data_IF_034580776263
#
_entry.id   IF_034580776263
#
_cell.length_a   1.000
_cell.length_b   1.000
_cell.length_c   1.000
_cell.angle_alpha   90.00
_cell.angle_beta   90.00
_cell.angle_gamma   90.00
#
_symmetry.space_group_name_H-M   'P 1'
#
loop_
_entity.id
_entity.type
_entity.pdbx_description
1 polymer ?
#
# COMPACT_ATOMS: atom_id res chain seq x y z
N UNK A 1 -47.63 33.13 73.51
CA UNK A 1 -46.75 33.49 72.13
C UNK A 1 -45.52 33.47 71.64
N UNK A 2 -45.14 31.89 71.14
CA UNK A 2 -44.08 31.57 70.80
C UNK A 2 -43.78 31.86 69.13
N UNK A 3 -42.90 32.60 68.99
CA UNK A 3 -42.12 32.60 67.62
C UNK A 3 -41.24 31.89 67.34
N UNK A 4 -41.97 31.07 66.08
CA UNK A 4 -41.17 30.50 65.27
C UNK A 4 -39.62 31.13 63.90
N UNK A 5 -38.61 30.82 64.43
CA UNK A 5 -37.82 31.40 63.43
C UNK A 5 -37.47 30.25 62.08
N UNK A 6 -37.54 30.43 61.27
CA UNK A 6 -37.25 29.86 59.74
C UNK A 6 -35.64 30.64 59.49
N UNK A 7 -34.69 29.18 59.78
CA UNK A 7 -33.67 29.26 58.75
C UNK A 7 -33.37 28.86 57.45
N UNK A 8 -33.25 30.01 56.74
CA UNK A 8 -33.19 29.56 55.30
C UNK A 8 -32.15 29.03 54.94
N UNK A 9 -31.98 27.98 54.38
CA UNK A 9 -30.60 27.35 53.99
C UNK A 9 -30.54 27.55 53.00
N UNK A 10 -29.30 28.21 52.42
CA UNK A 10 -28.66 28.69 50.78
C UNK A 10 -27.64 27.44 50.60
N UNK A 11 -28.02 26.50 49.60
CA UNK A 11 -27.37 25.57 48.83
C UNK A 11 -26.51 26.12 47.89
N UNK A 12 -25.01 26.56 48.13
CA UNK A 12 -24.33 27.15 47.14
C UNK A 12 -24.20 25.88 46.26
N UNK A 13 -24.62 25.87 45.27
CA UNK A 13 -24.24 24.86 43.81
C UNK A 13 -22.75 25.41 42.84
N UNK A 14 -21.58 24.64 43.56
CA UNK A 14 -20.39 24.23 43.07
C UNK A 14 -20.64 24.10 41.68
N UNK A 15 -20.62 24.77 40.65
CA UNK A 15 -20.22 24.70 39.17
C UNK A 15 -18.77 24.11 39.25
N UNK A 16 -18.98 22.69 39.46
CA UNK A 16 -17.92 21.85 38.74
C UNK A 16 -17.38 22.32 37.25
N UNK A 17 -16.60 23.18 36.42
CA UNK A 17 -16.07 23.46 35.34
C UNK A 17 -15.27 22.53 35.13
N UNK A 18 -15.87 21.49 34.38
CA UNK A 18 -15.05 21.04 32.84
C UNK A 18 -13.82 21.42 32.21
N UNK A 19 -12.19 21.28 32.96
CA UNK A 19 -11.50 21.41 32.54
C UNK A 19 -11.52 21.02 31.19
N UNK A 20 -11.27 21.84 29.99
CA UNK A 20 -10.92 21.16 29.08
C UNK A 20 -10.15 19.64 28.64
N UNK A 21 -10.19 18.81 28.45
CA UNK A 21 -9.45 17.49 28.22
C UNK A 21 -8.10 18.00 27.03
N UNK A 22 -6.78 18.01 28.48
CA UNK A 22 -5.84 18.73 27.78
C UNK A 22 -5.31 17.43 26.86
N UNK A 23 -5.21 18.03 25.39
CA UNK A 23 -4.02 17.25 24.28
C UNK A 23 -3.32 16.28 24.93
N UNK A 24 -3.07 15.08 25.31
CA UNK A 24 -2.03 14.52 25.71
C UNK A 24 -1.06 13.52 24.54
N UNK A 25 -0.11 13.78 24.45
CA UNK A 25 0.81 12.82 23.94
C UNK A 25 0.79 11.68 25.07
N UNK A 26 1.31 10.57 23.93
CA UNK A 26 1.89 9.38 25.50
C UNK A 26 3.87 9.99 26.02
N UNK A 27 4.17 10.74 24.78
CA UNK A 27 5.46 11.19 25.20
C UNK A 27 5.47 12.23 24.84
N UNK A 28 6.88 13.13 24.84
CA UNK A 28 7.40 14.89 24.23
C UNK A 28 7.54 14.52 22.43
N UNK A 29 7.53 13.25 21.70
CA UNK A 29 7.37 13.56 20.52
C UNK A 29 6.48 12.50 19.74
N UNK A 30 6.35 12.29 18.85
CA UNK A 30 5.83 11.53 17.76
C UNK A 30 6.40 10.68 17.07
N UNK A 31 6.58 9.56 16.93
CA UNK A 31 7.75 8.87 16.13
C UNK A 31 7.26 7.69 15.31
N UNK A 32 7.24 8.15 14.30
CA UNK A 32 6.90 7.09 12.55
C UNK A 32 8.13 6.27 12.31
N UNK A 33 7.94 5.17 12.40
CA UNK A 33 9.09 4.37 11.49
C UNK A 33 8.48 3.68 10.72
N UNK A 34 9.47 4.08 9.52
CA UNK A 34 9.51 3.15 7.94
C UNK A 34 10.10 1.92 8.00
N UNK A 35 9.94 0.85 8.13
CA UNK A 35 9.84 -0.53 8.04
C UNK A 35 10.24 -0.94 6.68
N UNK A 36 10.98 -1.20 5.91
CA UNK A 36 10.70 -1.47 4.65
C UNK A 36 12.49 -2.24 3.80
N UNK A 37 12.12 -2.86 2.73
CA UNK A 37 13.69 -3.45 2.13
C UNK A 37 13.94 -2.23 1.51
N UNK A 38 15.22 -2.68 1.70
CA UNK A 38 16.31 -1.15 1.40
C UNK A 38 17.32 -1.87 0.15
N UNK A 39 17.59 -2.65 0.56
CA UNK A 39 18.63 -3.86 0.03
C UNK A 39 18.40 -4.73 -1.10
N UNK A 40 17.20 -5.53 -1.20
CA UNK A 40 16.31 -6.34 -1.89
C UNK A 40 16.23 -5.87 -2.98
N UNK A 41 15.44 -7.34 -3.45
CA UNK A 41 14.50 -6.87 -4.83
C UNK A 41 13.49 -6.15 -5.02
N UNK A 42 12.79 -5.18 -3.52
CA UNK A 42 12.11 -4.19 -3.55
C UNK A 42 12.46 -2.88 -3.72
N UNK A 43 14.02 -2.82 -3.01
CA UNK A 43 14.73 -1.41 -2.93
C UNK A 43 14.27 -0.17 -3.80
N UNK A 44 13.90 -0.33 -4.63
CA UNK A 44 13.69 0.48 -5.91
C UNK A 44 12.16 0.80 -6.02
N UNK A 45 11.65 -0.10 -5.48
CA UNK A 45 9.89 -0.33 -5.35
C UNK A 45 9.61 0.60 -4.06
N UNK A 46 10.18 0.91 -2.64
CA UNK A 46 9.66 1.45 -1.56
C UNK A 46 11.08 1.94 -1.03
N UNK A 47 12.07 1.20 -0.68
CA UNK A 47 13.01 1.72 -0.01
C UNK A 47 13.45 2.83 0.47
N UNK A 48 14.33 3.56 -0.03
CA UNK A 48 14.72 4.86 0.88
C UNK A 48 13.95 5.66 0.19
N UNK A 49 13.43 6.00 -0.50
CA UNK A 49 12.36 6.54 -1.47
C UNK A 49 11.17 6.97 -0.40
N UNK A 50 10.40 5.82 -0.31
CA UNK A 50 9.35 5.80 0.96
C UNK A 50 9.65 6.75 2.03
N UNK A 51 10.79 6.56 2.56
CA UNK A 51 11.27 7.63 3.86
C UNK A 51 11.55 8.66 3.37
N UNK A 52 11.95 9.53 2.41
CA UNK A 52 11.78 10.62 1.50
C UNK A 52 10.14 10.70 1.50
N UNK A 53 9.54 10.70 1.39
CA UNK A 53 8.03 10.79 0.95
C UNK A 53 7.64 11.12 2.71
N UNK A 54 7.68 10.07 3.32
CA UNK A 54 7.37 10.06 4.81
C UNK A 54 7.74 11.78 5.30
N UNK A 55 9.14 12.05 5.38
CA UNK A 55 9.70 13.02 5.56
C UNK A 55 8.67 14.22 4.68
N UNK A 56 8.35 14.17 3.63
CA UNK A 56 7.66 15.35 2.74
C UNK A 56 5.82 15.69 3.67
N UNK A 57 5.43 14.52 3.80
CA UNK A 57 4.39 14.69 4.54
C UNK A 57 4.53 14.88 6.00
N UNK A 58 5.54 14.92 6.87
CA UNK A 58 6.16 16.10 7.84
C UNK A 58 6.53 17.09 7.70
N UNK A 59 6.98 17.54 6.93
CA UNK A 59 6.98 18.87 6.43
C UNK A 59 6.12 19.68 5.95
N UNK A 60 5.26 19.04 5.48
CA UNK A 60 3.84 19.55 5.04
C UNK A 60 2.82 20.01 5.70
N UNK A 61 2.82 18.90 6.83
CA UNK A 61 2.40 19.11 7.84
C UNK A 61 2.28 19.88 8.67
N UNK A 62 3.55 20.63 9.24
CA UNK A 62 4.60 21.63 10.05
C UNK A 62 5.40 21.40 10.83
N UNK A 63 5.91 19.92 10.71
CA UNK A 63 7.43 19.79 11.66
C UNK A 63 6.52 19.70 13.19
N UNK A 64 5.26 19.60 13.85
CA UNK A 64 5.28 19.06 14.95
C UNK A 64 3.29 18.77 14.58
N UNK A 65 2.92 18.00 15.48
CA UNK A 65 2.06 17.97 15.71
C UNK A 65 1.23 18.30 17.29
N UNK A 66 0.40 18.95 17.88
CA UNK A 66 -0.23 18.99 19.44
C UNK A 66 1.02 19.74 19.78
N UNK A 67 1.74 20.55 19.32
CA UNK A 67 2.97 21.11 19.86
C UNK A 67 4.50 20.49 20.24
N UNK A 68 4.63 19.11 19.89
CA UNK A 68 5.60 18.02 19.98
C UNK A 68 6.33 18.16 18.15
N UNK A 69 7.50 17.14 18.62
CA UNK A 69 8.25 17.12 17.14
C UNK A 69 7.80 15.96 16.62
N UNK A 70 7.31 15.81 15.52
CA UNK A 70 7.21 14.58 14.76
C UNK A 70 9.05 13.88 14.47
N UNK A 71 8.88 13.15 14.55
CA UNK A 71 10.41 12.15 13.91
C UNK A 71 9.94 11.30 13.14
N UNK A 72 11.03 10.87 12.24
CA UNK A 72 10.91 9.34 11.05
C UNK A 72 11.90 8.84 11.02
N UNK A 73 12.12 7.66 10.93
CA UNK A 73 12.89 6.41 11.36
C UNK A 73 12.92 5.36 10.55
N UNK A 74 14.03 4.77 9.96
CA UNK A 74 13.79 4.26 9.03
C UNK A 74 14.87 2.55 9.32
N UNK A 75 14.38 1.68 8.59
CA UNK A 75 15.56 0.17 8.61
C UNK A 75 15.18 -0.89 7.66
N UNK A 76 15.92 -1.52 7.28
CA UNK A 76 15.65 -2.53 6.42
C UNK A 76 15.71 -3.88 7.04
N UNK A 77 14.15 -4.33 6.98
CA UNK A 77 14.01 -5.84 7.22
C UNK A 77 14.67 -6.90 5.82
N UNK A 78 15.23 -6.39 4.68
CA UNK A 78 15.52 -7.85 4.13
C UNK A 78 14.69 -8.55 3.44
N UNK A 79 13.55 -8.57 3.37
CA UNK A 79 12.07 -9.19 3.01
C UNK A 79 11.97 -10.49 3.88
N UNK A 80 12.80 -10.03 5.21
CA UNK A 80 12.85 -11.26 6.06
C UNK A 80 11.89 -11.12 6.99
N UNK A 81 10.62 -11.87 7.80
CA UNK A 81 9.92 -11.17 8.61
C UNK A 81 10.20 -11.48 9.88
N UNK A 82 11.34 -12.25 10.12
CA UNK A 82 11.95 -12.54 11.59
C UNK A 82 12.98 -11.38 11.57
N UNK A 83 13.47 -10.53 10.87
CA UNK A 83 14.31 -9.61 11.34
C UNK A 83 13.27 -7.92 11.33
N UNK A 84 12.29 -8.65 10.79
CA UNK A 84 11.31 -7.33 10.74
C UNK A 84 10.39 -7.05 12.14
N UNK A 85 10.23 -8.53 12.45
CA UNK A 85 9.26 -8.71 13.89
C UNK A 85 10.57 -8.38 15.08
N UNK A 86 11.54 -8.60 14.89
CA UNK A 86 12.64 -8.60 15.97
C UNK A 86 12.76 -6.78 16.22
N UNK A 87 13.19 -5.86 14.99
CA UNK A 87 13.12 -4.87 14.72
C UNK A 87 11.70 -3.88 15.45
N UNK A 88 10.49 -4.24 14.98
CA UNK A 88 9.49 -4.07 15.18
C UNK A 88 9.03 -3.85 16.73
N UNK A 89 9.52 -4.86 17.27
CA UNK A 89 9.63 -5.17 19.03
C UNK A 89 10.47 -4.57 19.36
N UNK A 90 11.44 -4.15 18.84
CA UNK A 90 12.39 -3.39 19.55
C UNK A 90 11.68 -1.90 19.50
N UNK A 91 11.51 -1.67 18.47
CA UNK A 91 10.73 -0.05 17.94
C UNK A 91 9.77 -0.05 18.98
N UNK A 92 8.51 -0.35 19.47
CA UNK A 92 7.50 -0.57 20.31
C UNK A 92 8.00 -0.39 21.59
N UNK A 93 9.08 -1.37 22.31
CA UNK A 93 9.12 -1.54 23.44
C UNK A 93 10.43 -0.85 23.74
N UNK A 94 11.60 -0.45 23.04
CA UNK A 94 12.64 0.34 23.47
C UNK A 94 12.60 1.84 23.26
N UNK A 95 12.17 2.20 22.04
CA UNK A 95 12.24 3.18 20.78
C UNK A 95 11.68 3.77 20.79
N UNK A 96 10.00 3.52 21.42
CA UNK A 96 8.43 4.16 21.84
C UNK A 96 8.18 4.78 19.96
N UNK A 97 8.19 4.03 19.46
CA UNK A 97 7.99 4.15 18.00
C UNK A 97 6.13 4.23 17.91
N UNK A 98 5.34 4.94 17.44
CA UNK A 98 3.63 4.99 17.57
C UNK A 98 3.43 4.44 16.47
N UNK A 99 3.95 4.46 15.55
CA UNK A 99 2.97 4.05 13.90
C UNK A 99 4.61 2.93 13.25
N UNK A 100 4.39 2.02 12.61
CA UNK A 100 5.37 1.12 11.53
C UNK A 100 4.50 1.47 10.34
N UNK A 101 4.69 1.74 9.28
CA UNK A 101 4.40 2.06 7.98
C UNK A 101 5.35 1.64 7.04
N UNK A 102 4.95 1.43 5.55
CA UNK A 102 5.16 0.70 4.56
C UNK A 102 5.25 -0.33 4.58
N UNK A 103 5.83 -1.61 5.04
CA UNK A 103 6.15 -2.78 5.10
C UNK A 103 6.14 -3.28 3.71
N UNK A 104 7.16 -3.08 2.82
CA UNK A 104 6.78 -3.95 1.81
C UNK A 104 7.42 -5.38 2.34
N UNK A 105 6.66 -6.56 1.57
CA UNK A 105 6.77 -7.72 1.62
C UNK A 105 5.35 -8.38 2.29
N UNK A 106 4.30 -9.31 1.65
CA UNK A 106 3.12 -9.30 2.40
C UNK A 106 3.75 -10.34 3.98
N UNK A 107 4.61 -11.20 3.52
CA UNK A 107 5.09 -12.28 4.77
C UNK A 107 5.64 -11.25 5.90
N UNK A 108 6.21 -9.70 5.81
CA UNK A 108 6.87 -9.30 6.41
C UNK A 108 5.92 -8.30 6.91
N UNK A 109 4.78 -7.68 6.62
CA UNK A 109 3.48 -6.84 6.65
C UNK A 109 2.95 -7.82 7.74
N UNK A 110 2.30 -9.21 7.35
CA UNK A 110 1.15 -10.09 8.42
C UNK A 110 2.14 -10.06 9.58
N UNK A 111 3.46 -10.67 9.27
CA UNK A 111 4.22 -11.02 10.97
C UNK A 111 4.46 -9.49 11.75
N UNK A 112 4.44 -8.10 11.43
CA UNK A 112 4.84 -6.93 11.87
C UNK A 112 2.98 -6.54 12.48
N UNK A 113 2.11 -6.87 11.38
CA UNK A 113 0.59 -6.67 12.05
C UNK A 113 0.13 -7.40 13.19
N UNK A 114 0.50 -8.48 13.21
CA UNK A 114 0.34 -9.60 14.48
C UNK A 114 0.94 -8.92 15.93
N UNK A 115 2.33 -8.27 15.88
CA UNK A 115 2.90 -7.50 16.90
C UNK A 115 2.58 -6.28 16.86
N UNK A 116 2.00 -5.32 15.76
CA UNK A 116 1.33 -4.27 15.86
C UNK A 116 -0.23 -4.35 16.69
N UNK A 117 -0.55 -5.10 16.65
CA UNK A 117 -2.12 -6.29 17.40
C UNK A 117 -1.88 -6.14 18.41
N UNK A 118 -0.78 -7.28 19.02
CA UNK A 118 -0.20 -7.56 20.24
C UNK A 118 0.10 -6.46 21.22
N UNK A 119 0.84 -5.58 20.52
CA UNK A 119 1.21 -4.04 21.41
C UNK A 119 -0.13 -2.93 21.87
N UNK A 120 -0.85 -2.97 20.84
CA UNK A 120 -1.90 -1.93 20.49
C UNK A 120 -1.03 -1.12 20.02
N UNK A 121 -0.32 -0.94 18.80
CA UNK A 121 0.15 0.20 18.33
C UNK A 121 -0.63 -0.32 16.54
N UNK A 122 -0.50 1.24 15.85
CA UNK A 122 -0.92 1.56 14.59
C UNK A 122 0.06 0.39 13.40
N UNK A 123 -0.16 0.10 12.72
CA UNK A 123 0.68 -0.31 11.60
C UNK A 123 -0.10 0.35 9.87
N UNK A 124 0.36 0.78 8.96
CA UNK A 124 -0.40 1.32 7.99
C UNK A 124 0.91 0.71 6.65
N UNK A 125 0.38 -0.31 6.01
CA UNK A 125 0.93 -1.19 5.25
C UNK A 125 0.37 -0.22 3.34
N UNK A 126 1.78 -0.01 3.27
CA UNK A 126 1.46 0.88 1.69
C UNK A 126 2.54 -0.26 0.37
N UNK A 127 3.22 -1.02 1.43
CA UNK A 127 4.24 -1.22 0.49
C UNK A 127 3.91 -3.21 -0.27
N UNK A 128 3.64 -3.81 0.50
CA UNK A 128 2.51 -5.14 0.61
C UNK A 128 1.68 -5.26 0.41
N UNK A 129 0.89 -6.15 -0.71
CA UNK A 129 -0.47 -6.53 -1.34
C UNK A 129 -1.41 -7.53 -0.60
N UNK A 130 -1.00 -8.54 -0.34
CA UNK A 130 -1.73 -9.17 0.08
C UNK A 130 -3.10 -9.10 0.91
N UNK A 131 -4.34 -10.04 0.39
CA UNK A 131 -5.72 -9.18 0.91
C UNK A 131 -5.98 -10.01 2.19
N UNK A 132 -4.66 -10.83 2.62
CA UNK A 132 -4.88 -11.30 4.12
C UNK A 132 -5.21 -10.31 5.60
N UNK A 133 -4.03 -9.00 4.80
CA UNK A 133 -4.02 -7.89 5.74
C UNK A 133 -5.44 -7.34 5.76
N UNK A 134 -6.70 -7.59 5.86
CA UNK A 134 -7.61 -7.15 5.76
C UNK A 134 -8.63 -7.77 5.33
N UNK A 135 -8.31 -9.05 5.50
CA UNK A 135 -9.50 -10.31 5.41
C UNK A 135 -8.95 -11.26 6.47
N UNK A 136 -9.10 -11.97 6.80
CA UNK A 136 -9.16 -12.98 7.66
C UNK A 136 -7.81 -12.97 8.70
N UNK A 137 -6.46 -11.71 8.36
CA UNK A 137 -5.45 -11.66 9.24
C UNK A 137 -5.78 -10.24 9.83
N UNK A 138 -7.29 -9.37 9.60
CA UNK A 138 -7.35 -8.39 9.43
C UNK A 138 -7.00 -7.94 11.36
N UNK A 139 -6.81 -6.64 11.44
CA UNK A 139 -6.12 -5.94 13.02
C UNK A 139 -6.81 -4.97 13.35
N UNK A 140 -7.34 -4.76 14.74
CA UNK A 140 -8.59 -3.38 14.99
C UNK A 140 -7.22 -2.32 14.49
N UNK A 141 -6.14 -1.73 14.62
CA UNK A 141 -5.04 -0.99 14.22
C UNK A 141 -4.11 -1.18 13.19
N UNK A 142 -4.84 -2.06 11.85
CA UNK A 142 -3.79 -2.43 10.76
C UNK A 142 -4.96 -1.64 9.92
N UNK A 143 -3.86 -1.05 8.74
CA UNK A 143 -4.63 -0.47 7.88
C UNK A 143 -3.67 -0.77 6.77
N UNK A 144 -4.39 -0.96 5.73
CA UNK A 144 -3.86 -1.34 4.18
C UNK A 144 -4.33 -0.04 3.16
N UNK A 145 -3.41 0.47 3.29
CA UNK A 145 -3.73 2.22 2.53
C UNK A 145 -3.57 2.29 0.85
N UNK A 146 -2.11 1.25 -0.16
CA UNK A 146 -1.93 1.58 -1.18
C UNK A 146 -3.09 1.00 -2.14
N UNK A 147 -2.72 -0.41 -2.20
CA UNK A 147 -3.11 -1.40 -3.12
C UNK A 147 -3.41 -2.63 -2.53
N UNK A 148 -4.02 -3.54 -3.24
CA UNK A 148 -3.87 -4.82 -2.96
C UNK A 148 -3.60 -5.93 -4.28
N UNK A 149 -4.05 -7.14 -4.19
CA UNK A 149 -3.84 -8.32 -4.74
C UNK A 149 -5.17 -8.50 -5.82
N UNK A 150 -6.15 -8.09 -4.97
CA UNK A 150 -7.43 -7.79 -5.47
C UNK A 150 -7.52 -6.60 -6.36
N UNK A 151 -7.28 -5.26 -6.41
CA UNK A 151 -7.38 -4.36 -6.78
C UNK A 151 -6.47 -4.56 -8.56
N UNK A 152 -5.05 -4.97 -8.28
CA UNK A 152 -4.28 -5.85 -9.48
C UNK A 152 -4.84 -6.82 -10.25
N UNK A 153 -5.48 -7.67 -9.96
CA UNK A 153 -6.41 -8.11 -10.84
C UNK A 153 -7.99 -8.03 -11.43
N UNK A 154 -8.76 -7.50 -10.79
CA UNK A 154 -9.28 -6.66 -11.15
C UNK A 154 -8.98 -5.90 -12.26
N UNK A 155 -8.38 -4.60 -12.48
CA UNK A 155 -7.35 -4.05 -13.02
C UNK A 155 -6.94 -4.25 -14.50
N UNK A 156 -5.49 -4.74 -14.11
CA UNK A 156 -4.58 -5.66 -15.07
C UNK A 156 -5.11 -6.77 -15.54
N UNK A 157 -5.71 -8.11 -14.59
CA UNK A 157 -6.17 -8.69 -14.96
C UNK A 157 -7.59 -8.86 -15.94
N UNK A 158 -8.37 -7.58 -15.46
CA UNK A 158 -9.50 -7.62 -16.51
C UNK A 158 -9.45 -7.30 -17.27
N UNK A 159 -8.32 -6.17 -17.58
CA UNK A 159 -7.93 -5.65 -19.29
C UNK A 159 -7.66 -6.77 -19.93
N UNK A 160 -6.82 -7.49 -19.57
CA UNK A 160 -6.59 -8.67 -20.35
C UNK A 160 -7.27 -9.83 -20.82
N UNK A 161 -8.56 -10.24 -19.40
CA UNK A 161 -9.30 -10.66 -19.87
C UNK A 161 -10.44 -10.55 -20.92
N UNK A 162 -11.07 -9.22 -21.04
CA UNK A 162 -11.33 -8.67 -21.63
C UNK A 162 -10.93 -8.14 -23.45
N UNK A 163 -9.73 -8.50 -23.45
CA UNK A 163 -9.18 -8.14 -24.41
C UNK A 163 -8.86 -10.10 -25.18
N UNK A 164 -9.35 -10.87 -24.78
CA UNK A 164 -9.49 -12.20 -25.00
C UNK A 164 -8.53 -13.36 -24.19
N UNK A 165 -7.82 -12.98 -23.42
CA UNK A 165 -6.59 -13.48 -22.66
C UNK A 165 -7.59 -14.57 -21.62
N UNK A 166 -8.24 -15.31 -22.41
CA UNK A 166 -9.10 -16.51 -22.13
C UNK A 166 -8.40 -17.75 -21.13
N UNK A 167 -7.20 -18.05 -21.13
CA UNK A 167 -6.28 -18.87 -20.37
C UNK A 167 -5.09 -18.56 -19.99
N UNK A 168 -5.05 -18.61 -18.71
CA UNK A 168 -3.45 -17.81 -18.00
C UNK A 168 -2.50 -19.18 -17.52
N UNK A 169 -1.59 -19.35 -17.63
CA UNK A 169 -0.42 -19.76 -16.44
C UNK A 169 0.51 -18.69 -15.77
N UNK A 170 0.73 -18.70 -14.49
CA UNK A 170 1.35 -18.20 -13.32
C UNK A 170 2.87 -18.46 -13.04
N UNK A 171 3.83 -17.30 -13.12
CA UNK A 171 5.15 -17.52 -13.04
C UNK A 171 5.09 -17.03 -11.61
N UNK A 172 4.81 -17.20 -10.38
CA UNK A 172 4.87 -17.01 -9.06
C UNK A 172 5.68 -16.85 -8.35
N UNK A 173 5.81 -15.37 -7.59
CA UNK A 173 6.54 -15.95 -6.49
C UNK A 173 6.43 -16.70 -5.27
N UNK A 174 7.17 -17.53 -4.73
CA UNK A 174 7.05 -18.55 -3.58
C UNK A 174 7.62 -18.29 -2.62
N UNK A 175 6.01 -16.87 -2.03
CA UNK A 175 5.78 -16.67 -0.19
C UNK A 175 4.34 -15.92 -0.33
N UNK A 176 3.71 -15.54 0.23
CA UNK A 176 2.12 -15.08 0.90
C UNK A 176 1.35 -13.91 -0.18
N UNK A 177 2.89 -13.03 -0.99
CA UNK A 177 2.19 -11.88 -1.91
C UNK A 177 2.05 -12.78 -3.41
N UNK A 178 2.71 -13.85 -3.92
CA UNK A 178 2.17 -14.17 -4.75
C UNK A 178 1.32 -15.27 -5.06
N UNK A 179 1.47 -16.03 -3.96
CA UNK A 179 0.29 -16.66 -3.17
C UNK A 179 -1.01 -16.05 -3.47
N UNK A 180 -1.54 -15.11 -3.10
CA UNK A 180 -2.46 -13.91 -2.71
C UNK A 180 -2.79 -13.56 -4.19
N UNK A 181 -1.66 -13.02 -4.98
CA UNK A 181 -1.82 -12.34 -6.36
C UNK A 181 -1.84 -13.86 -7.51
N UNK A 182 -1.62 -14.89 -7.33
CA UNK A 182 -1.79 -15.65 -8.09
C UNK A 182 -3.41 -16.36 -7.79
N UNK A 183 -3.81 -16.47 -6.50
CA UNK A 183 -5.23 -16.97 -6.25
C UNK A 183 -6.50 -15.60 -6.71
N UNK A 184 -6.41 -14.02 -6.29
CA UNK A 184 -7.29 -13.43 -6.66
C UNK A 184 -7.28 -13.42 -8.31
N UNK A 185 -6.07 -12.80 -9.16
CA UNK A 185 -6.44 -13.31 -10.28
C UNK A 185 -6.78 -14.10 -11.01
N UNK A 186 -6.55 -15.33 -10.76
CA UNK A 186 -7.09 -16.79 -10.96
C UNK A 186 -8.17 -17.26 -11.12
N UNK A 187 -9.00 -16.61 -9.68
CA UNK A 187 -10.44 -16.22 -9.35
C UNK A 187 -10.59 -15.20 -10.31
N UNK A 188 -10.55 -14.39 -10.03
CA UNK A 188 -10.93 -12.80 -11.40
C UNK A 188 -11.04 -13.66 -12.97
N UNK A 189 -9.94 -14.39 -13.48
CA UNK A 189 -10.06 -14.90 -14.74
C UNK A 189 -10.93 -16.25 -14.54
N UNK A 190 -11.55 -16.85 -13.59
CA UNK A 190 -12.64 -17.56 -13.53
C UNK A 190 -13.88 -17.41 -13.52
N UNK A 191 -14.37 -16.68 -12.77
CA UNK A 191 -15.65 -15.56 -12.76
C UNK A 191 -15.97 -14.98 -13.67
N UNK A 192 -15.18 -14.35 -14.92
CA UNK A 192 -14.75 -14.24 -16.45
C UNK A 192 -14.51 -15.17 -17.18
N UNK A 193 -15.11 -16.14 -16.92
CA UNK A 193 -14.91 -17.20 -17.78
C UNK A 193 -13.87 -18.14 -18.70
N UNK A 194 -12.51 -17.30 -18.24
CA UNK A 194 -11.31 -17.84 -18.54
C UNK A 194 -10.80 -18.85 -17.84
N UNK A 195 -9.79 -19.46 -18.07
CA UNK A 195 -9.42 -20.47 -17.26
C UNK A 195 -7.93 -20.67 -17.26
N UNK A 196 -7.05 -20.98 -15.59
CA UNK A 196 -5.91 -21.36 -15.47
C UNK A 196 -5.33 -22.43 -15.71
N UNK A 197 -4.25 -22.81 -16.57
CA UNK A 197 -3.94 -23.77 -17.46
C UNK A 197 -2.84 -24.62 -16.16
N UNK A 198 -2.41 -23.98 -15.34
CA UNK A 198 -1.01 -24.09 -14.15
C UNK A 198 -0.54 -22.73 -14.23
N UNK A 199 0.47 -23.29 -12.89
CA UNK A 199 1.39 -22.17 -12.55
C UNK A 199 2.54 -23.19 -12.42
N UNK A 200 3.79 -22.07 -12.53
CA UNK A 200 5.19 -22.56 -11.72
C UNK A 200 5.92 -21.10 -10.23
N UNK A 201 6.50 -21.99 -9.81
CA UNK A 201 6.88 -21.33 -8.35
C UNK A 201 8.15 -21.31 -8.84
N UNK A 202 8.84 -19.71 -7.91
CA UNK A 202 10.02 -19.46 -8.26
C UNK A 202 10.61 -18.75 -6.70
N UNK A 203 11.81 -18.75 -6.52
CA UNK A 203 11.82 -18.12 -4.33
C UNK A 203 12.00 -17.03 -5.27
N UNK A 204 11.77 -15.67 -3.80
CA UNK A 204 11.99 -14.26 -4.22
C UNK A 204 14.01 -14.43 -4.26
N UNK A 205 14.01 -13.10 -5.31
CA UNK A 205 15.58 -12.73 -5.92
C UNK A 205 15.90 -13.66 -6.73
N UNK A 206 14.86 -14.53 -7.47
CA UNK A 206 15.60 -15.18 -8.77
C UNK A 206 16.65 -14.63 -9.84
N UNK A 207 17.56 -15.07 -10.31
CA UNK A 207 18.35 -14.58 -11.27
C UNK A 207 18.45 -15.04 -12.56
N UNK A 208 17.80 -16.02 -12.72
CA UNK A 208 17.40 -17.25 -13.79
C UNK A 208 16.01 -17.68 -13.90
N UNK A 209 15.47 -17.38 -14.95
CA UNK A 209 14.53 -17.64 -15.06
C UNK A 209 13.72 -18.21 -16.55
N UNK A 210 14.71 -19.01 -17.01
CA UNK A 210 14.50 -20.07 -18.13
C UNK A 210 13.77 -21.33 -17.99
N UNK A 211 14.32 -22.19 -17.03
CA UNK A 211 13.02 -23.07 -16.58
C UNK A 211 11.61 -22.89 -16.10
N UNK A 212 11.75 -21.81 -15.96
CA UNK A 212 9.96 -21.14 -15.02
C UNK A 212 9.37 -20.80 -16.67
N UNK A 213 9.99 -20.00 -17.30
CA UNK A 213 9.50 -19.39 -18.89
C UNK A 213 9.43 -20.87 -19.60
N UNK A 214 10.45 -21.66 -19.95
CA UNK A 214 10.09 -22.62 -20.87
C UNK A 214 8.72 -23.25 -20.45
N UNK A 215 8.73 -23.68 -18.98
CA UNK A 215 7.10 -24.28 -18.45
C UNK A 215 5.67 -23.35 -19.13
N UNK A 216 6.16 -22.16 -18.96
CA UNK A 216 4.97 -21.11 -19.21
C UNK A 216 4.85 -21.16 -20.77
N UNK A 217 6.06 -21.21 -21.36
CA UNK A 217 5.70 -21.36 -23.17
C UNK A 217 4.99 -22.45 -22.85
N UNK A 218 5.50 -23.75 -22.43
CA UNK A 218 5.08 -24.86 -22.82
C UNK A 218 3.31 -25.23 -22.69
N UNK A 219 3.18 -24.08 -21.58
CA UNK A 219 1.84 -24.42 -21.24
C UNK A 219 0.55 -24.29 -22.66
N UNK A 220 1.13 -23.32 -23.13
CA UNK A 220 0.20 -22.78 -24.64
C UNK A 220 -1.04 -21.63 -24.14
N UNK A 221 -0.80 -21.13 -22.86
CA UNK A 221 -1.59 -20.28 -22.42
C UNK A 221 -1.38 -19.04 -22.74
N UNK A 222 -2.75 -18.38 -23.54
CA UNK A 222 -2.54 -16.91 -23.98
C UNK A 222 -1.71 -15.75 -23.26
N UNK A 223 -1.81 -16.05 -21.56
CA UNK A 223 -1.56 -14.90 -20.63
C UNK A 223 -0.94 -15.68 -19.98
N UNK A 224 0.41 -15.18 -19.70
CA UNK A 224 2.03 -15.40 -18.57
C UNK A 224 1.34 -14.80 -17.56
N UNK A 225 0.76 -14.49 -16.17
CA UNK A 225 0.74 -13.89 -15.61
C UNK A 225 1.69 -14.07 -14.58
N UNK A 226 2.57 -12.71 -14.38
CA UNK A 226 3.78 -12.93 -13.58
C UNK A 226 3.27 -12.43 -11.91
N UNK A 227 3.10 -13.19 -11.18
CA UNK A 227 2.73 -13.34 -10.12
C UNK A 227 4.02 -12.88 -8.74
N UNK A 228 4.73 -12.07 -8.88
CA UNK A 228 5.47 -11.54 -8.67
C UNK A 228 5.61 -9.52 -9.03
N UNK A 229 7.14 -9.43 -8.42
CA UNK A 229 7.41 -7.50 -8.33
C UNK A 229 8.51 -7.42 -8.23
N UNK A 230 8.92 -6.13 -8.58
CA UNK A 230 9.89 -5.55 -8.50
C UNK A 230 11.05 -5.81 -9.46
N UNK A 231 12.38 -5.93 -9.04
CA UNK A 231 13.63 -6.88 -9.64
C UNK A 231 13.36 -8.48 -10.32
N UNK A 232 12.27 -9.16 -10.03
CA UNK A 232 12.08 -10.33 -10.13
C UNK A 232 10.94 -10.07 -11.38
N UNK A 233 10.10 -9.61 -11.32
CA UNK A 233 9.50 -9.01 -12.45
C UNK A 233 10.17 -8.17 -13.57
N UNK A 234 10.88 -7.62 -13.82
CA UNK A 234 11.53 -7.08 -14.33
C UNK A 234 12.81 -8.01 -15.37
N UNK A 235 13.50 -8.69 -14.07
CA UNK A 235 14.06 -10.00 -14.78
C UNK A 235 13.67 -10.82 -15.96
N UNK A 236 12.02 -11.53 -15.26
CA UNK A 236 11.35 -12.01 -15.69
C UNK A 236 10.95 -11.62 -17.08
N UNK A 237 10.35 -10.96 -17.11
CA UNK A 237 10.19 -9.64 -18.77
C UNK A 237 11.48 -10.22 -19.78
N UNK A 238 12.53 -9.17 -18.94
CA UNK A 238 13.44 -8.90 -20.02
C UNK A 238 14.23 -10.58 -20.79
N UNK A 239 14.05 -11.46 -19.64
CA UNK A 239 14.51 -13.11 -20.30
C UNK A 239 13.44 -13.34 -20.98
N UNK A 240 11.62 -13.43 -20.69
CA UNK A 240 10.82 -13.45 -21.63
C UNK A 240 10.96 -13.05 -23.27
N UNK A 241 11.99 -11.51 -22.92
CA UNK A 241 11.68 -10.97 -24.24
C UNK A 241 12.85 -12.39 -25.12
N UNK A 242 13.73 -12.21 -24.55
CA UNK A 242 14.50 -13.57 -24.98
C UNK A 242 14.27 -14.20 -25.79
N UNK A 243 13.72 -15.00 -25.22
CA UNK A 243 12.93 -16.54 -25.30
C UNK A 243 11.97 -16.29 -26.81
N UNK A 244 11.24 -15.03 -26.81
CA UNK A 244 10.82 -14.64 -27.75
C UNK A 244 9.25 -14.99 -27.24
N UNK A 245 9.05 -15.39 -26.32
CA UNK A 245 7.64 -16.18 -25.50
C UNK A 245 6.95 -14.65 -26.20
N UNK A 246 7.02 -13.66 -26.19
CA UNK A 246 5.39 -12.27 -26.64
C UNK A 246 5.52 -12.77 -28.28
N UNK A 247 6.28 -12.92 -29.05
CA UNK A 247 6.56 -13.41 -30.25
C UNK A 247 6.39 -14.57 -30.46
N UNK A 248 6.23 -15.27 -30.09
CA UNK A 248 5.31 -16.73 -30.07
C UNK A 248 3.96 -16.76 -29.84
N UNK A 249 3.20 -15.10 -29.49
CA UNK A 249 1.79 -14.61 -29.66
C UNK A 249 1.23 -15.41 -27.92
N UNK A 250 2.48 -15.24 -26.95
CA UNK A 250 1.64 -15.36 -25.22
C UNK A 250 2.25 -14.09 -25.05
N UNK A 251 0.87 -13.23 -23.92
CA UNK A 251 1.29 -11.57 -23.56
C UNK A 251 1.58 -12.06 -21.99
N UNK A 252 2.58 -10.84 -21.79
CA UNK A 252 3.17 -11.34 -20.29
C UNK A 252 2.28 -10.07 -19.55
N UNK A 253 1.53 -10.55 -18.51
CA UNK A 253 0.70 -9.91 -17.41
C UNK A 253 1.59 -9.60 -16.35
N UNK A 254 2.16 -8.71 -16.26
CA UNK A 254 2.51 -7.56 -15.17
C UNK A 254 1.84 -7.20 -14.05
N UNK A 255 1.60 -8.31 -13.71
CA UNK A 255 0.28 -8.00 -12.49
C UNK A 255 0.68 -6.82 -11.37
N UNK A 256 2.15 -6.93 -10.82
CA UNK A 256 2.60 -5.62 -10.18
C UNK A 256 3.77 -5.16 -10.51
N UNK A 257 3.69 -3.77 -11.08
CA UNK A 257 5.20 -3.31 -11.83
C UNK A 257 4.35 -1.41 -11.94
N UNK A 258 5.58 -0.80 -11.20
CA UNK A 258 5.33 0.54 -11.06
C UNK A 258 6.59 0.98 -12.17
N UNK A 259 6.21 2.71 -12.15
CA UNK A 259 6.99 3.34 -12.48
C UNK A 259 7.86 3.29 -12.56
N UNK A 260 8.79 3.05 -11.28
CA UNK A 260 10.37 2.61 -11.09
C UNK A 260 10.60 1.51 -11.48
N UNK A 261 10.44 0.37 -11.64
CA UNK A 261 10.97 -0.75 -12.81
C UNK A 261 10.02 -0.49 -14.64
N UNK A 262 9.25 0.01 -14.62
CA UNK A 262 9.49 0.87 -16.11
C UNK A 262 10.57 1.32 -16.53
N UNK A 263 11.21 2.34 -16.18
CA UNK A 263 12.10 3.26 -15.58
C UNK A 263 13.58 2.42 -15.96
N UNK A 264 13.58 1.18 -14.89
CA UNK A 264 14.48 0.95 -15.01
C UNK A 264 15.03 -0.44 -16.09
N UNK A 265 13.72 -0.45 -16.10
CA UNK A 265 13.51 -1.98 -17.43
C UNK A 265 13.76 -1.34 -18.69
N UNK A 266 13.43 0.28 -18.94
CA UNK A 266 13.77 0.88 -20.21
C UNK A 266 12.09 0.96 -20.64
N UNK A 267 11.71 1.74 -21.38
CA UNK A 267 10.51 2.03 -22.33
C UNK A 267 10.44 1.01 -23.20
N UNK A 268 11.66 0.36 -23.78
CA UNK A 268 11.20 -0.22 -25.16
C UNK A 268 11.12 -1.47 -24.73
N UNK A 269 11.64 -2.35 -24.05
CA UNK A 269 10.82 -3.73 -23.20
C UNK A 269 9.71 -3.54 -22.28
N UNK A 270 9.16 -2.56 -21.73
CA UNK A 270 7.98 -2.41 -21.14
C UNK A 270 7.08 -2.22 -22.19
N UNK A 271 6.85 -1.69 -23.25
CA UNK A 271 5.78 -0.64 -24.16
C UNK A 271 5.20 -1.93 -24.33
N UNK A 272 4.01 -1.19 -24.43
CA UNK A 272 2.32 -2.28 -24.22
C UNK A 272 2.04 -3.00 -23.12
N UNK A 273 2.97 -2.93 -22.33
CA UNK A 273 2.48 -3.34 -20.52
C UNK A 273 1.08 -2.52 -19.99
N UNK A 274 0.62 -3.80 -20.28
CA UNK A 274 -0.88 -2.94 -19.21
C UNK A 274 -0.88 -3.49 -17.64
N UNK A 275 -0.80 -2.00 -16.99
CA UNK A 275 -0.48 -1.95 -15.24
C UNK A 275 -1.59 -1.66 -14.69
N UNK A 276 -1.65 -1.52 -13.49
CA UNK A 276 -2.73 -0.87 -12.46
C UNK A 276 -2.03 -0.15 -11.76
N UNK A 277 -2.02 0.68 -11.27
CA UNK A 277 -0.93 2.14 -10.46
C UNK A 277 -2.76 2.58 -9.59
N UNK A 278 -2.20 3.10 -8.41
CA UNK A 278 -2.97 3.86 -7.24
C UNK A 278 -2.54 5.36 -7.49
N UNK A 279 -1.59 5.77 -7.99
CA UNK A 279 -0.69 7.07 -8.52
C UNK A 279 -0.22 7.09 -9.53
N UNK A 280 -0.50 8.13 -10.40
CA UNK A 280 0.45 8.41 -11.75
C UNK A 280 1.20 10.28 -11.64
N UNK A 281 2.26 10.57 -11.73
CA UNK A 281 2.61 11.76 -11.46
C UNK A 281 1.98 13.20 -11.92
N UNK A 282 1.99 12.02 -13.39
CA UNK A 282 1.40 13.17 -14.67
C UNK A 282 -0.51 13.10 -14.64
N UNK A 283 -0.85 12.92 -14.23
CA UNK A 283 -2.37 12.35 -14.07
C UNK A 283 -2.95 14.03 -13.94
N UNK A 284 -2.57 15.05 -12.89
CA UNK A 284 -3.20 16.61 -12.74
C UNK A 284 -2.06 17.42 -12.16
N UNK A 285 -2.67 18.64 -12.31
CA UNK A 285 -1.30 19.55 -11.76
C UNK A 285 -1.16 19.03 -10.29
N UNK A 286 -1.80 18.71 -9.66
CA UNK A 286 -1.56 18.50 -7.88
C UNK A 286 -0.68 17.40 -8.17
N UNK A 287 -0.66 16.16 -8.94
CA UNK A 287 0.35 15.13 -8.65
C UNK A 287 1.45 15.44 -9.52
N UNK A 288 1.42 16.11 -10.30
CA UNK A 288 2.40 16.55 -11.13
C UNK A 288 3.69 17.72 -10.19
N UNK A 289 3.12 18.49 -9.35
CA UNK A 289 3.42 19.83 -8.49
C UNK A 289 4.32 19.01 -7.34
N UNK A 290 3.23 17.27 -6.77
CA UNK A 290 3.85 16.49 -6.25
C UNK A 290 4.56 15.96 -6.89
N UNK A 291 4.97 15.40 -7.72
CA UNK A 291 6.08 14.60 -8.27
C UNK A 291 7.44 15.44 -8.99
N UNK A 292 6.86 16.54 -9.31
CA UNK A 292 7.90 17.57 -9.32
C UNK A 292 8.75 17.66 -7.90
N UNK A 293 8.51 17.95 -6.96
CA UNK A 293 8.58 17.89 -5.76
C UNK A 293 9.52 16.88 -5.12
N UNK A 294 8.97 16.18 -4.94
CA UNK A 294 9.08 14.57 -4.96
C UNK A 294 10.70 14.36 -5.86
N UNK A 295 10.63 14.49 -7.13
CA UNK A 295 11.85 14.64 -8.07
C UNK A 295 13.10 15.60 -7.61
N UNK A 296 12.75 16.52 -7.26
CA UNK A 296 14.07 17.51 -6.75
C UNK A 296 14.55 16.64 -5.58
N UNK A 297 14.05 16.20 -4.99
CA UNK A 297 14.80 15.48 -3.66
C UNK A 297 15.77 14.05 -3.91
N UNK A 298 15.12 13.71 -5.23
CA UNK A 298 15.11 12.24 -4.91
C UNK A 298 16.08 11.71 -6.44
N UNK A 299 15.76 12.62 -7.45
CA UNK A 299 15.98 12.07 -8.91
C UNK A 299 15.05 11.19 -9.26
N UNK A 300 13.79 10.84 -9.24
CA UNK A 300 12.72 9.95 -9.37
C UNK A 300 11.67 10.60 -9.24
N UNK A 301 11.04 10.03 -10.14
CA UNK A 301 9.09 10.17 -9.95
C UNK A 301 8.77 8.81 -8.43
N UNK A 302 7.95 9.31 -8.25
CA UNK A 302 7.14 8.68 -7.30
C UNK A 302 6.05 8.21 -7.48
N UNK A 303 6.24 6.80 -7.52
CA UNK A 303 5.41 5.75 -7.48
C UNK A 303 4.19 5.47 -6.14
N UNK A 304 3.08 4.11 -6.41
CA UNK A 304 2.11 4.66 -6.19
C UNK A 304 2.47 3.90 -4.59
N UNK A 305 3.86 3.25 -4.19
CA UNK A 305 4.02 3.24 -2.91
C UNK A 305 4.76 4.36 -2.18
N UNK A 306 5.46 5.24 -2.63
CA UNK A 306 5.88 6.74 -2.42
C UNK A 306 5.15 7.35 -1.82
N UNK A 307 3.95 7.73 -2.88
CA UNK A 307 2.48 8.69 -3.00
C UNK A 307 1.62 7.92 -1.63
N UNK A 308 1.73 6.62 -1.85
CA UNK A 308 0.87 6.12 -0.36
C UNK A 308 1.08 6.11 0.47
N UNK A 309 2.95 6.17 0.97
CA UNK A 309 3.31 6.18 2.23
C UNK A 309 3.33 8.51 2.80
N UNK A 310 3.26 9.16 2.24
CA UNK A 310 3.15 10.57 1.72
C UNK A 310 1.81 10.74 2.69
N UNK A 311 0.35 10.06 1.70
CA UNK A 311 -0.48 9.94 2.45
C UNK A 311 -0.80 9.35 3.67
N UNK A 312 -0.75 8.38 3.78
CA UNK A 312 -0.48 7.28 4.98
C UNK A 312 -0.40 8.13 6.44
N UNK A 313 1.52 9.11 5.82
CA UNK A 313 1.99 9.49 7.32
C UNK A 313 1.18 11.20 7.50
N UNK A 314 0.99 11.21 6.66
CA UNK A 314 -0.21 13.21 6.45
C UNK A 314 -1.53 12.39 7.09
N UNK A 315 -1.80 11.55 6.84
CA UNK A 315 -3.68 11.10 7.17
C UNK A 315 -3.55 10.67 8.78
N UNK A 316 -2.13 9.97 9.12
CA UNK A 316 -2.28 9.79 10.81
C UNK A 316 -1.86 10.60 11.62
N UNK A 317 -0.88 11.58 11.08
CA UNK A 317 -0.49 13.19 11.92
C UNK A 317 -2.12 14.21 12.14
N UNK A 318 -3.09 13.54 10.75
CA UNK A 318 -3.93 14.81 11.19
C UNK A 318 -5.29 14.00 12.26
N UNK A 319 -4.81 12.57 12.15
CA UNK A 319 -5.82 11.96 12.93
C UNK A 319 -5.40 11.95 14.57
N UNK A 320 -4.64 12.31 14.92
CA UNK A 320 -3.42 12.55 15.96
C UNK A 320 -4.27 13.59 16.70
N UNK A 321 -4.08 14.84 15.34
CA UNK A 321 -4.47 16.36 15.38
C UNK A 321 -5.68 16.38 16.02
N UNK A 322 -6.58 15.69 15.51
CA UNK A 322 -8.35 15.47 15.70
C UNK A 322 -8.78 15.42 16.88
N UNK A 323 -7.86 13.85 17.21
CA UNK A 323 -8.30 13.49 18.58
C UNK A 323 -7.62 14.51 19.91
N UNK A 324 -6.90 14.80 19.51
CA UNK A 324 -5.82 15.95 20.43
C UNK A 324 -5.02 14.56 21.05
N UNK A 325 -4.38 13.64 20.60
CA UNK A 325 -4.00 12.22 21.45
C UNK A 325 -3.35 11.19 20.28
N UNK A 326 -1.96 10.55 21.11
CA UNK A 326 -1.79 9.74 19.72
C UNK A 326 -2.30 8.20 20.90
N UNK A 327 -2.88 8.25 21.27
CA UNK A 327 -3.54 7.03 22.06
C UNK A 327 -4.17 5.95 21.11
N UNK A 328 -3.58 5.12 20.86
CA UNK A 328 -4.12 4.03 19.89
C UNK A 328 -5.10 3.60 19.56
N UNK A 329 -6.47 3.55 20.48
CA UNK A 329 -7.96 3.10 19.84
C UNK A 329 -8.36 4.81 19.68
N UNK A 330 -7.60 5.57 19.77
CA UNK A 330 -8.42 6.85 19.39
C UNK A 330 -8.29 7.45 17.96
N UNK A 331 -7.18 7.33 17.72
CA UNK A 331 -6.28 7.29 16.45
C UNK A 331 -6.47 6.57 15.65
N UNK A 332 -7.08 5.61 15.67
CA UNK A 332 -7.37 3.95 14.78
C UNK A 332 -8.81 4.54 14.26
N UNK A 333 -9.61 4.63 15.73
CA UNK A 333 -11.14 5.34 15.36
C UNK A 333 -10.81 6.45 14.06
N UNK A 334 -10.26 7.41 14.68
CA UNK A 334 -10.51 8.78 13.75
C UNK A 334 -9.72 8.04 12.35
N UNK A 335 -8.73 7.56 12.25
CA UNK A 335 -8.29 6.44 10.86
C UNK A 335 -9.26 6.41 9.92
N UNK A 336 -10.96 5.26 10.30
CA UNK A 336 -11.86 4.82 10.20
C UNK A 336 -12.87 5.97 9.78
N UNK A 337 -13.02 6.97 10.80
CA UNK A 337 -14.26 8.17 10.73
C UNK A 337 -13.43 8.95 9.74
N UNK A 338 -12.63 9.81 9.65
CA UNK A 338 -12.13 10.70 8.49
C UNK A 338 -12.17 10.36 6.93
N UNK A 339 -12.29 10.74 6.32
CA UNK A 339 -12.08 11.23 4.72
C UNK A 339 -10.74 11.35 4.18
N UNK A 340 -9.76 10.77 3.57
CA UNK A 340 -9.16 11.13 3.23
C UNK A 340 -9.07 12.16 1.39
N UNK A 341 -8.34 12.91 2.01
CA UNK A 341 -8.38 13.67 0.74
C UNK A 341 -6.80 14.69 0.69
N UNK A 342 -6.56 14.22 -0.42
CA UNK A 342 -4.86 14.44 -0.52
C UNK A 342 -4.69 13.91 -1.98
N UNK A 343 -3.47 14.43 -2.19
CA UNK A 343 -2.76 14.32 -3.78
C UNK A 343 -2.80 12.93 -4.37
N UNK A 344 -3.01 11.43 -3.08
CA UNK A 344 -2.73 10.60 -3.39
C UNK A 344 -4.12 9.61 -3.85
N UNK A 345 -5.58 10.20 -2.80
CA UNK A 345 -6.23 9.52 -2.87
C UNK A 345 -7.55 10.96 -2.55
N UNK A 346 -8.05 11.66 -3.29
CA UNK A 346 -9.56 12.69 -3.31
C UNK A 346 -10.50 11.52 -3.61
N UNK A 347 -11.35 12.01 -2.20
CA UNK A 347 -11.97 11.37 -1.46
C UNK A 347 -12.31 9.69 -1.57
N UNK A 348 -10.93 9.37 -0.92
CA UNK A 348 -10.50 8.15 0.01
C UNK A 348 -11.08 7.92 1.14
N UNK A 349 -11.57 6.74 2.14
CA UNK A 349 -12.09 6.55 3.11
C UNK A 349 -11.24 4.77 3.29
N UNK A 350 -11.64 4.91 4.54
CA UNK A 350 -11.18 3.82 5.47
C UNK A 350 -12.61 2.86 5.67
N UNK A 351 -12.57 1.66 4.77
CA UNK A 351 -13.20 0.75 5.00
C UNK A 351 -13.12 -0.23 6.59
N UNK A 352 -14.33 -0.63 7.10
CA UNK A 352 -14.72 -1.08 8.37
C UNK A 352 -12.92 -2.42 8.71
N UNK A 353 -12.52 -3.09 8.01
CA UNK A 353 -11.55 -3.92 7.93
C UNK A 353 -10.32 -3.40 7.36
N UNK A 354 -10.30 -2.19 7.97
CA UNK A 354 -8.80 -1.36 7.36
C UNK A 354 -8.27 -1.22 6.05
N UNK A 355 -8.93 -1.52 5.33
CA UNK A 355 -8.74 -1.00 3.78
C UNK A 355 -9.09 0.12 3.36
N UNK A 356 -8.15 1.25 2.75
CA UNK A 356 -8.25 2.39 2.46
C UNK A 356 -8.62 2.31 1.08
N UNK A 357 -9.91 2.90 -0.35
CA UNK A 357 -10.51 2.68 -0.64
C UNK A 357 -10.22 4.00 -1.36
N UNK A 358 -10.22 3.98 -2.56
CA UNK A 358 -10.07 4.77 -3.31
C UNK A 358 -9.53 4.57 -4.81
N UNK A 359 -9.76 5.34 -6.16
CA UNK A 359 -9.82 4.77 -7.40
C UNK A 359 -8.57 4.35 -7.81
N UNK A 360 -8.38 3.08 -8.78
CA UNK A 360 -6.95 2.84 -9.28
C UNK A 360 -7.26 3.10 -10.46
N UNK A 361 -5.64 3.03 -11.30
CA UNK A 361 -5.52 3.69 -12.71
C UNK A 361 -5.19 2.56 -13.34
N UNK A 362 -5.65 1.85 -14.71
CA UNK A 362 -5.25 1.09 -15.65
C UNK A 362 -4.41 2.12 -16.90
N UNK A 363 -3.37 1.46 -16.79
CA UNK A 363 -2.02 2.42 -17.78
C UNK A 363 -1.65 0.96 -18.43
N UNK A 364 -1.21 1.99 -19.45
CA UNK A 364 -0.67 1.29 -20.85
C UNK A 364 1.00 2.02 -20.55
N UNK A 365 2.13 0.85 -20.86
CA UNK A 365 3.39 1.43 -20.98
C UNK A 365 3.71 2.35 -22.63
N UNK A 366 3.89 3.24 -22.54
CA UNK A 366 4.34 3.72 -23.60
C UNK A 366 5.05 3.83 -24.73
N UNK A 367 5.10 3.28 -26.28
CA UNK A 367 6.08 3.54 -27.16
C UNK A 367 7.03 4.52 -26.97
N UNK A 368 7.97 4.39 -26.88
CA UNK A 368 9.25 5.49 -26.88
C UNK A 368 9.21 6.65 -27.73
N UNK A 369 8.80 6.33 -29.03
CA UNK A 369 8.25 7.51 -29.52
C UNK A 369 7.04 8.55 -29.05
N UNK A 370 6.26 8.09 -28.73
CA UNK A 370 5.21 8.24 -28.07
C UNK A 370 5.38 9.14 -26.42
N UNK A 371 6.60 9.09 -25.98
CA UNK A 371 7.51 9.76 -24.75
C UNK A 371 7.45 11.46 -25.49
N UNK A 372 6.91 11.96 -24.25
CA UNK A 372 7.12 13.75 -24.17
C UNK A 372 8.55 13.79 -23.85
N UNK A 373 9.07 13.07 -22.80
CA UNK A 373 10.05 13.18 -22.10
C UNK A 373 10.74 12.15 -20.78
N UNK A 374 11.22 11.85 -20.04
CA UNK A 374 11.96 11.33 -18.81
C UNK A 374 10.50 10.86 -18.22
N UNK A 375 10.53 9.67 -17.46
CA UNK A 375 9.24 9.57 -16.91
C UNK A 375 7.91 9.37 -17.63
N UNK A 376 7.96 10.11 -18.92
CA UNK A 376 6.37 9.81 -19.36
C UNK A 376 6.24 8.87 -19.93
N UNK A 377 5.81 7.34 -18.94
CA UNK A 377 5.86 6.14 -19.30
C UNK A 377 4.75 5.83 -19.74
N UNK A 378 3.50 6.82 -18.99
CA UNK A 378 1.42 6.03 -19.33
C UNK A 378 0.96 6.68 -19.91
N UNK A 379 0.32 5.76 -20.59
CA UNK A 379 -1.31 6.47 -20.93
C UNK A 379 -2.66 5.75 -20.06
N UNK A 380 -2.72 6.97 -19.38
CA UNK A 380 -4.29 6.36 -18.56
C UNK A 380 -5.33 5.93 -19.74
N UNK A 381 -5.13 4.64 -19.45
CA UNK A 381 -6.59 3.73 -20.50
C UNK A 381 -8.14 4.04 -19.19
N UNK A 382 -7.93 3.92 -18.26
CA UNK A 382 -9.11 3.77 -17.60
C UNK A 382 -9.27 4.04 -16.24
N UNK A 383 -10.26 4.27 -15.38
CA UNK A 383 -10.10 4.87 -13.71
C UNK A 383 -11.01 3.39 -12.95
N UNK A 384 -10.45 2.82 -12.66
CA UNK A 384 -11.28 1.87 -11.54
C UNK A 384 -11.90 2.30 -10.15
N UNK A 385 -13.11 3.05 -10.48
CA UNK A 385 -13.51 2.83 -8.63
C UNK A 385 -12.77 2.24 -7.98
N UNK A 386 -13.13 2.72 -7.18
CA UNK A 386 -12.83 2.26 -5.84
C UNK A 386 -13.52 1.10 -5.02
N UNK A 387 -15.15 1.45 -5.22
CA UNK A 387 -16.44 0.57 -4.82
C UNK A 387 -15.58 -0.71 -5.71
N UNK A 388 -14.98 -0.58 -6.64
CA UNK A 388 -15.09 -2.05 -7.87
C UNK A 388 -13.66 -2.65 -8.08
N UNK A 389 -12.86 -1.65 -7.45
CA UNK A 389 -11.25 -1.99 -7.30
C UNK A 389 -10.93 -3.14 -6.33
N UNK A 390 -11.58 -2.65 -5.22
CA UNK A 390 -11.33 -3.47 -3.99
C UNK A 390 -12.45 -4.35 -3.06
N UNK A 391 -12.30 -5.44 -2.49
CA UNK A 391 -12.94 -6.22 -1.53
C UNK A 391 -14.20 -5.74 -0.98
N UNK A 392 -15.46 -5.83 -1.09
CA UNK A 392 -16.13 -4.60 -0.02
C UNK A 392 -15.97 -5.40 1.37
N UNK A 393 -15.99 -4.54 2.45
CA UNK A 393 -15.02 -4.73 3.87
C UNK A 393 -15.98 -6.27 4.56
N UNK A 394 -17.40 -6.44 3.98
CA UNK A 394 -18.58 -7.07 4.25
C UNK A 394 -18.18 -8.49 3.87
N UNK A 395 -17.65 -8.87 2.93
CA UNK A 395 -17.02 -9.68 2.08
C UNK A 395 -15.86 -10.58 2.50
N UNK A 396 -15.28 -9.37 2.95
CA UNK A 396 -13.53 -9.58 3.03
C UNK A 396 -13.14 -10.77 3.94
N UNK A 397 -13.71 -11.50 4.47
CA UNK A 397 -13.21 -12.29 5.66
C UNK A 397 -12.96 -11.69 6.60
N UNK A 398 -12.94 -10.46 7.19
CA UNK A 398 -12.66 -9.83 8.21
C UNK A 398 -13.67 -9.89 9.50
N UNK A 399 -13.10 -10.24 10.39
CA UNK A 399 -14.58 -10.29 11.43
C UNK A 399 -14.71 -8.60 12.34
N UNK A 400 -14.11 -7.74 11.90
CA UNK A 400 -14.12 -6.51 11.97
C UNK A 400 -15.37 -5.63 11.57
N UNK A 401 -15.46 -6.39 10.48
CA UNK A 401 -16.42 -5.86 8.94
C UNK A 401 -17.52 -6.70 9.21
N UNK A 402 -17.91 -7.50 9.78
CA UNK A 402 -18.92 -8.40 9.72
C UNK A 402 -19.42 -7.72 10.86
N UNK A 403 -19.59 -6.81 12.12
CA UNK A 403 -20.59 -6.25 12.70
C UNK A 403 -21.45 -5.33 12.83
#
# INVERSE_FOLDING_TARGET
MKKFAIASVAIMASAVAALPAQAELSDDIVKIGILNDQSGVYADFGGKWSFEAAKMAVEDFGGTVLGKPIEVITADHQNKPDVAANIARQWYDEEQVDSIMELTTSSVALAVQGISKEKKKIDIVTGAATTDLTGDQCSPYGFHWAYDTHALAVGTGGALVNNGGDSWFFLTADYAFGYSLEEQTGNFVKENGGKVVGSVRHPLGTNDYSSFLLQAQASGAKVIGLANAGLDTANAIKQASEFGIVQSGQRLAALLFTIAEVHGLGAEAAQGLSLTEGFYWDRNDDTRAFGKRFFDRTGRMPNTIQAGTYSAVLQYLKAIKETGTDETEAVAKALHEMPVNDVFAPNGKVGANGRMIYDMFLMEVKTPDDMQGDWDYYNVLDTVPGDKAFIDPAESGCSLASK
#
